data_IF_164116587932
#
_entry.id   IF_164116587932
#
_cell.length_a   1.000
_cell.length_b   1.000
_cell.length_c   1.000
_cell.angle_alpha   90.00
_cell.angle_beta   90.00
_cell.angle_gamma   90.00
#
_symmetry.space_group_name_H-M   'P 1'
#
loop_
_entity.id
_entity.type
_entity.pdbx_description
1 polymer ?
#
# COMPACT_ATOMS: atom_id res chain seq x y z
N UNK A 1 -23.79 32.80 -20.44
CA UNK A 1 -24.28 32.06 -19.17
C UNK A 1 -23.91 31.00 -18.69
N UNK A 2 -22.95 30.13 -19.54
CA UNK A 2 -22.22 29.46 -19.16
C UNK A 2 -21.32 29.46 -17.89
N UNK A 3 -20.53 30.59 -18.02
CA UNK A 3 -19.17 30.99 -17.35
C UNK A 3 -19.58 30.83 -15.68
N UNK A 4 -20.54 31.47 -15.49
CA UNK A 4 -21.03 31.54 -13.81
C UNK A 4 -21.41 30.58 -13.12
N UNK A 5 -21.89 29.56 -13.72
CA UNK A 5 -21.92 27.79 -12.86
C UNK A 5 -20.41 27.46 -12.41
N UNK A 6 -19.54 27.40 -12.94
CA UNK A 6 -18.18 26.97 -12.31
C UNK A 6 -17.67 27.88 -11.09
N UNK A 7 -17.99 28.83 -11.03
CA UNK A 7 -17.22 29.40 -10.24
C UNK A 7 -17.94 29.75 -8.41
N UNK A 8 -19.34 29.33 -8.86
CA UNK A 8 -20.20 28.81 -7.38
C UNK A 8 -19.59 27.35 -6.82
N UNK A 9 -19.16 26.48 -7.49
CA UNK A 9 -18.68 25.23 -7.06
C UNK A 9 -17.15 25.09 -5.98
N UNK A 10 -16.57 26.68 -6.22
CA UNK A 10 -14.76 26.39 -5.25
C UNK A 10 -15.45 26.99 -3.71
N UNK A 11 -17.07 27.53 -3.60
CA UNK A 11 -16.54 28.77 -2.24
C UNK A 11 -17.36 28.04 -1.04
N UNK A 12 -17.35 26.67 -1.13
CA UNK A 12 -17.99 25.76 0.32
C UNK A 12 -16.92 24.48 0.57
N UNK A 13 -15.65 24.51 -0.02
CA UNK A 13 -15.57 22.93 0.86
C UNK A 13 -15.05 23.32 2.27
N UNK A 14 -15.36 22.11 2.99
CA UNK A 14 -14.35 22.17 4.57
C UNK A 14 -12.79 21.82 4.10
N UNK A 15 -12.09 22.69 4.96
CA UNK A 15 -10.81 22.03 4.88
C UNK A 15 -10.59 21.48 6.13
N UNK A 16 -10.11 20.50 5.87
CA UNK A 16 -9.29 19.14 6.64
C UNK A 16 -7.90 19.48 6.66
N UNK A 17 -7.08 19.58 7.91
CA UNK A 17 -5.61 19.71 8.02
C UNK A 17 -5.69 17.98 8.57
N UNK A 18 -4.65 17.41 7.79
CA UNK A 18 -3.80 16.11 8.47
C UNK A 18 -2.47 15.90 9.00
N UNK A 19 -2.41 16.10 9.88
CA UNK A 19 -0.96 15.69 10.49
C UNK A 19 -0.51 14.72 10.44
N UNK A 20 0.75 14.74 9.76
CA UNK A 20 1.46 12.94 9.65
C UNK A 20 1.34 12.69 8.36
N UNK A 21 1.90 12.49 7.36
CA UNK A 21 2.03 11.12 6.00
C UNK A 21 2.35 9.94 6.07
N UNK A 22 2.00 9.50 6.99
CA UNK A 22 2.49 7.88 7.15
C UNK A 22 0.80 7.10 7.07
N UNK A 23 1.21 5.90 6.98
CA UNK A 23 -0.40 5.11 6.75
C UNK A 23 -1.63 5.79 7.07
N UNK A 24 -1.50 5.84 8.29
CA UNK A 24 -3.15 6.10 9.15
C UNK A 24 -3.34 7.47 8.70
N UNK A 25 -2.27 8.79 8.35
CA UNK A 25 -3.04 9.97 7.68
C UNK A 25 -3.20 9.94 6.69
N UNK A 26 -2.39 9.11 5.51
CA UNK A 26 -2.66 8.83 4.56
C UNK A 26 -3.61 8.65 4.10
N UNK A 27 -4.38 7.31 4.95
CA UNK A 27 -5.48 6.37 4.98
C UNK A 27 -6.51 7.48 4.83
N UNK A 28 -6.64 8.32 5.58
CA UNK A 28 -7.72 9.51 6.54
C UNK A 28 -8.15 10.49 5.49
N UNK A 29 -6.84 10.95 4.40
CA UNK A 29 -7.06 11.73 3.74
C UNK A 29 -7.26 11.18 2.36
N UNK A 30 -7.10 10.04 1.99
CA UNK A 30 -7.62 9.38 0.84
C UNK A 30 -8.95 9.13 1.25
N UNK A 31 -10.00 8.40 2.39
CA UNK A 31 -11.22 8.03 2.54
C UNK A 31 -12.23 9.61 2.87
N UNK A 32 -11.72 10.61 2.95
CA UNK A 32 -12.56 11.91 2.68
C UNK A 32 -12.45 12.07 1.54
N UNK A 33 -11.24 12.33 0.53
CA UNK A 33 -11.51 12.75 -0.54
C UNK A 33 -12.34 11.88 -1.47
N UNK A 34 -12.61 10.34 -1.44
CA UNK A 34 -13.30 9.09 -1.85
C UNK A 34 -14.30 9.30 -1.20
N UNK A 35 -15.19 9.96 -0.39
CA UNK A 35 -16.30 9.43 0.28
C UNK A 35 -17.18 11.27 -0.08
N UNK A 36 -16.52 12.00 -0.34
CA UNK A 36 -16.73 13.66 -0.78
C UNK A 36 -15.86 15.07 -1.44
N UNK A 37 -16.87 15.21 -1.69
CA UNK A 37 -16.54 16.71 -3.22
C UNK A 37 -16.50 17.48 -1.87
N UNK A 38 -16.89 17.52 -1.16
CA UNK A 38 -16.58 19.21 -0.11
C UNK A 38 -15.35 19.36 0.75
N UNK A 39 -14.55 18.47 0.72
CA UNK A 39 -13.13 18.40 1.84
C UNK A 39 -12.12 18.84 0.62
N UNK A 40 -11.55 20.11 1.51
CA UNK A 40 -10.10 20.35 0.19
C UNK A 40 -9.55 19.18 2.12
N UNK A 41 -8.85 18.92 1.87
CA UNK A 41 -7.40 18.06 2.26
C UNK A 41 -6.06 18.20 2.38
N UNK A 42 -5.59 19.11 3.32
CA UNK A 42 -4.14 19.36 3.44
C UNK A 42 -3.19 18.53 4.78
N UNK A 43 -2.32 17.53 3.68
CA UNK A 43 -1.72 16.69 4.75
C UNK A 43 -0.44 17.09 4.94
N UNK A 44 0.23 17.65 6.54
CA UNK A 44 1.51 17.94 7.01
C UNK A 44 2.33 17.15 7.30
N UNK A 45 3.11 17.12 6.79
CA UNK A 45 4.28 16.11 6.77
C UNK A 45 5.48 16.41 7.62
N UNK A 46 6.61 16.60 8.57
CA UNK A 46 7.44 16.71 8.82
C UNK A 46 9.01 16.39 8.42
N UNK A 47 9.31 15.26 7.38
CA UNK A 47 10.00 14.83 6.97
C UNK A 47 9.87 15.12 5.05
N UNK A 48 10.77 15.30 4.59
CA UNK A 48 10.77 15.14 2.76
C UNK A 48 9.85 14.23 2.14
N UNK A 49 9.83 13.14 2.94
CA UNK A 49 9.25 11.84 2.00
C UNK A 49 7.98 11.49 2.93
N UNK A 50 6.66 10.83 2.54
CA UNK A 50 5.46 10.56 3.19
C UNK A 50 5.77 9.14 3.17
N UNK A 51 5.28 8.34 3.66
CA UNK A 51 5.36 7.06 4.04
C UNK A 51 5.33 6.33 5.55
N UNK A 52 6.08 7.19 6.62
CA UNK A 52 6.33 7.33 7.94
C UNK A 52 7.19 5.63 7.90
N UNK A 53 6.39 4.56 8.57
CA UNK A 53 7.13 3.61 9.52
C UNK A 53 6.93 2.76 7.97
N UNK A 54 6.28 3.25 6.78
CA UNK A 54 6.01 2.28 5.52
C UNK A 54 6.81 2.52 4.40
N UNK A 55 7.41 3.98 4.68
CA UNK A 55 8.59 4.04 3.78
C UNK A 55 9.74 3.65 3.08
N UNK A 56 9.73 3.25 2.10
CA UNK A 56 10.70 2.67 1.24
C UNK A 56 12.09 3.84 0.58
N UNK A 57 13.13 3.75 1.26
CA UNK A 57 14.54 4.42 1.32
C UNK A 57 15.12 3.58 0.53
N UNK A 58 16.05 4.63 -0.53
CA UNK A 58 16.77 4.54 -1.73
C UNK A 58 18.33 4.38 -0.98
N UNK A 59 19.12 4.27 -1.08
CA UNK A 59 20.35 3.87 -0.66
C UNK A 59 21.35 3.21 -1.92
N UNK A 60 22.36 4.01 -2.56
CA UNK A 60 22.89 4.13 -3.23
C UNK A 60 22.16 2.30 -4.48
N UNK A 61 21.22 3.12 -5.22
CA UNK A 61 20.71 2.45 -5.82
C UNK A 61 19.14 0.86 -5.43
N UNK A 62 19.50 0.85 -4.22
CA UNK A 62 18.76 -0.37 -3.17
C UNK A 62 17.72 0.67 -2.65
N UNK A 63 16.49 -0.40 -2.80
CA UNK A 63 15.17 0.22 -2.03
C UNK A 63 15.27 -1.13 -1.09
N UNK A 64 14.80 -0.15 0.17
CA UNK A 64 15.01 -1.18 1.37
C UNK A 64 13.51 -0.34 2.52
N UNK A 65 12.91 -1.55 2.81
CA UNK A 65 11.67 -0.52 3.44
C UNK A 65 11.98 -0.09 4.93
N UNK A 66 11.52 0.72 5.49
CA UNK A 66 11.95 1.37 6.85
C UNK A 66 11.59 0.17 7.79
N UNK A 67 9.88 -0.23 7.57
CA UNK A 67 9.23 -1.17 8.31
C UNK A 67 8.75 -2.38 7.78
N UNK A 68 8.33 -3.08 8.04
CA UNK A 68 7.23 -4.33 7.66
C UNK A 68 6.77 -3.86 6.25
N UNK A 69 7.31 -4.45 5.26
CA UNK A 69 7.47 -4.60 3.53
C UNK A 69 6.56 -5.52 3.48
N UNK A 70 5.39 -6.26 4.18
CA UNK A 70 4.33 -7.68 3.97
C UNK A 70 3.02 -6.69 4.64
N UNK A 71 2.38 -6.64 3.53
CA UNK A 71 0.84 -6.44 3.86
C UNK A 71 0.46 -7.55 4.22
N UNK A 72 -0.19 -8.15 5.50
CA UNK A 72 -1.40 -9.19 6.11
C UNK A 72 -2.59 -8.54 6.84
N UNK A 73 -3.56 -8.78 6.30
CA UNK A 73 -4.31 -8.73 7.67
C UNK A 73 -5.32 -9.85 7.54
N UNK A 74 -6.43 -9.88 8.76
CA UNK A 74 -7.05 -10.85 9.00
C UNK A 74 -8.71 -10.31 8.50
N UNK A 75 -8.78 -9.03 8.58
CA UNK A 75 -9.67 -8.22 8.59
C UNK A 75 -10.53 -8.19 7.10
N UNK A 76 -11.57 -8.63 6.55
CA UNK A 76 -11.69 -8.65 5.03
C UNK A 76 -12.33 -7.51 4.29
N UNK A 77 -12.47 -6.68 5.35
CA UNK A 77 -12.77 -5.52 5.13
C UNK A 77 -11.30 -4.22 4.29
N UNK A 78 -10.20 -4.58 4.95
CA UNK A 78 -9.06 -4.51 5.12
C UNK A 78 -8.31 -4.60 4.36
N UNK A 79 -8.68 -6.17 3.89
CA UNK A 79 -8.21 -6.63 2.11
C UNK A 79 -8.87 -5.85 1.56
N UNK A 80 -10.10 -5.91 1.51
CA UNK A 80 -10.92 -5.00 0.07
C UNK A 80 -10.19 -3.63 -0.61
N UNK A 81 -10.34 -2.98 1.13
CA UNK A 81 -9.61 -1.68 0.91
C UNK A 81 -8.17 -1.75 0.43
N UNK A 82 -7.27 -2.56 0.54
CA UNK A 82 -6.24 -2.73 -0.26
C UNK A 82 -6.31 -3.27 -1.36
N UNK A 83 -6.95 -4.20 -1.74
CA UNK A 83 -7.32 -4.80 -3.74
C UNK A 83 -7.91 -3.38 -4.44
N UNK A 84 -8.94 -2.36 -3.96
CA UNK A 84 -9.18 -1.10 -4.21
C UNK A 84 -7.90 -0.15 -4.94
N UNK A 85 -7.00 -0.12 -4.08
CA UNK A 85 -5.82 0.31 -4.52
C UNK A 85 -5.32 0.15 -5.19
N UNK A 86 -4.70 -1.54 -5.11
CA UNK A 86 -3.39 -2.42 -5.24
C UNK A 86 -4.36 -3.43 -5.83
N UNK A 87 -4.79 -4.16 -7.14
CA UNK A 87 -5.38 -5.45 -7.26
C UNK A 87 -4.16 -6.11 -7.19
N UNK A 88 -4.55 -7.59 -6.75
CA UNK A 88 -3.72 -8.52 -6.44
C UNK A 88 -3.34 -9.25 -8.25
N UNK A 89 -2.02 -10.05 -8.18
CA UNK A 89 -1.27 -10.23 -9.50
C UNK A 89 -2.50 -11.76 -9.91
N UNK A 90 -2.84 -11.46 -11.09
CA UNK A 90 -3.33 -12.33 -11.87
C UNK A 90 -2.72 -13.18 -13.61
N UNK A 91 -1.01 -13.49 -12.86
CA UNK A 91 -0.17 -13.79 -13.53
C UNK A 91 0.71 -13.86 -13.15
N UNK A 92 1.62 -15.63 -13.29
CA UNK A 92 2.99 -15.66 -12.34
C UNK A 92 4.29 -14.55 -12.59
N UNK A 93 4.76 -14.18 -11.56
CA UNK A 93 6.07 -12.85 -12.31
C UNK A 93 7.09 -13.55 -12.07
N UNK A 94 8.10 -12.80 -12.77
CA UNK A 94 9.18 -13.66 -13.45
C UNK A 94 10.01 -14.46 -12.10
N UNK A 95 9.97 -14.08 -11.10
CA UNK A 95 10.54 -14.49 -9.71
C UNK A 95 9.53 -15.53 -9.54
N UNK A 96 8.10 -15.52 -9.32
CA UNK A 96 7.39 -17.23 -9.29
C UNK A 96 7.59 -18.27 -10.46
N UNK A 97 8.34 -18.02 -12.07
CA UNK A 97 8.57 -19.14 -12.36
C UNK A 97 9.95 -19.08 -12.75
N UNK A 98 10.59 -18.48 -12.00
CA UNK A 98 12.02 -19.11 -11.60
C UNK A 98 12.48 -19.98 -10.68
N UNK A 99 11.37 -19.48 -9.88
CA UNK A 99 11.82 -20.46 -8.41
C UNK A 99 10.86 -21.06 -8.20
N UNK A 100 10.54 -21.71 -9.24
CA UNK A 100 8.82 -22.79 -9.47
C UNK A 100 7.76 -22.18 -8.36
N UNK A 101 7.51 -21.07 -8.00
CA UNK A 101 6.39 -21.03 -6.92
C UNK A 101 4.99 -21.08 -7.51
N UNK A 102 4.06 -21.15 -7.07
CA UNK A 102 2.91 -21.39 -7.61
C UNK A 102 1.81 -20.51 -6.39
N UNK A 103 1.80 -18.92 -6.83
CA UNK A 103 1.23 -18.31 -6.14
C UNK A 103 -0.39 -18.31 -6.48
N UNK A 104 -1.08 -18.16 -5.29
CA UNK A 104 -2.80 -17.46 -5.57
C UNK A 104 -2.79 -16.59 -6.54
N UNK A 105 -3.70 -16.42 -7.63
CA UNK A 105 -3.73 -15.82 -8.87
C UNK A 105 -5.01 -15.23 -8.57
N UNK A 106 -4.95 -13.80 -8.85
CA UNK A 106 -6.95 -13.27 -8.76
C UNK A 106 -7.70 -13.25 -10.42
N UNK A 107 -8.54 -13.77 -10.27
CA UNK A 107 -9.11 -13.87 -11.59
C UNK A 107 -9.26 -12.27 -12.20
N UNK A 108 -9.07 -11.98 -13.33
CA UNK A 108 -8.83 -10.66 -13.79
C UNK A 108 -7.68 -9.66 -13.44
N UNK A 109 -7.24 -10.03 -12.77
CA UNK A 109 -5.92 -9.21 -11.95
C UNK A 109 -5.13 -8.93 -13.03
N UNK A 110 -4.01 -8.01 -12.76
CA UNK A 110 -3.08 -7.30 -13.77
C UNK A 110 -1.81 -8.53 -13.66
N UNK A 111 -1.23 -8.79 -14.97
CA UNK A 111 0.12 -9.26 -14.66
C UNK A 111 1.36 -8.33 -14.46
N UNK A 112 2.13 -9.09 -13.20
CA UNK A 112 3.12 -7.63 -12.51
C UNK A 112 4.28 -7.92 -13.71
N UNK A 113 4.50 -8.30 -14.75
CA UNK A 113 5.50 -8.28 -15.58
C UNK A 113 5.46 -6.91 -16.59
N UNK A 114 3.82 -6.79 -16.37
CA UNK A 114 3.25 -5.69 -17.37
C UNK A 114 2.80 -3.81 -16.55
N UNK A 115 2.66 -4.48 -15.47
CA UNK A 115 1.65 -3.14 -14.62
C UNK A 115 3.25 -3.48 -13.14
N UNK A 116 3.33 -1.71 -12.72
CA UNK A 116 3.64 -1.65 -11.39
C UNK A 116 3.09 -2.11 -10.37
N UNK A 117 1.52 -1.68 -10.80
CA UNK A 117 0.76 -1.17 -9.75
C UNK A 117 -0.22 -2.58 -9.60
N UNK A 118 0.76 -3.19 -8.53
CA UNK A 118 0.03 -4.51 -8.03
C UNK A 118 0.87 -5.07 -7.19
N UNK A 119 0.06 -5.79 -6.08
CA UNK A 119 0.65 -6.84 -4.81
C UNK A 119 0.37 -8.24 -5.34
N UNK A 120 1.61 -8.41 -5.42
CA UNK A 120 2.11 -9.90 -5.66
C UNK A 120 1.87 -10.79 -4.27
N UNK A 121 1.18 -12.16 -4.66
CA UNK A 121 0.93 -13.06 -4.02
C UNK A 121 2.76 -13.74 -2.98
N UNK A 122 3.18 -13.43 -2.23
CA UNK A 122 4.78 -14.30 -2.04
C UNK A 122 4.45 -15.18 -0.32
N UNK A 123 4.43 -16.30 -0.19
CA UNK A 123 4.40 -17.42 0.57
C UNK A 123 6.07 -16.45 1.39
N UNK A 124 5.80 -16.54 2.46
CA UNK A 124 6.27 -16.49 3.95
C UNK A 124 7.49 -17.76 4.36
N UNK A 125 8.68 -17.67 4.44
CA UNK A 125 9.82 -17.96 4.90
C UNK A 125 10.27 -17.32 6.32
N UNK A 126 9.75 -17.43 7.43
CA UNK A 126 10.60 -17.08 8.71
C UNK A 126 11.01 -17.72 9.64
N UNK A 127 12.26 -17.17 9.62
CA UNK A 127 13.32 -18.17 10.82
C UNK A 127 13.99 -16.98 11.52
N UNK A 128 13.60 -17.96 13.33
CA UNK A 128 14.61 -17.21 14.45
C UNK A 128 15.73 -17.66 14.17
N UNK A 129 17.12 -16.92 14.11
CA UNK A 129 18.43 -17.10 14.45
C UNK A 129 18.61 -16.93 16.05
N UNK A 130 19.06 -18.46 16.94
CA UNK A 130 19.11 -18.14 17.92
C UNK A 130 20.29 -19.04 18.53
N UNK A 131 21.47 -18.66 18.93
CA UNK A 131 22.42 -20.02 19.48
C UNK A 131 23.20 -20.48 18.33
N UNK A 132 23.40 -20.02 17.47
CA UNK A 132 24.38 -20.40 15.95
C UNK A 132 23.09 -20.88 14.96
N UNK A 133 21.36 -21.04 15.43
CA UNK A 133 20.75 -22.11 14.77
C UNK A 133 19.77 -21.09 14.48
N UNK A 134 19.19 -21.91 13.07
CA UNK A 134 17.64 -21.26 12.91
C UNK A 134 16.78 -22.42 13.07
N UNK A 135 15.67 -21.65 13.26
CA UNK A 135 14.65 -22.24 14.10
C UNK A 135 13.50 -21.29 12.94
N UNK A 136 12.67 -22.40 12.50
CA UNK A 136 11.19 -22.28 11.77
C UNK A 136 10.15 -21.30 12.67
N UNK A 137 9.86 -20.21 12.01
CA UNK A 137 8.55 -19.71 12.44
C UNK A 137 7.01 -19.84 12.01
N UNK A 138 6.05 -19.87 12.36
CA UNK A 138 6.36 -20.19 13.60
C UNK A 138 6.73 -21.19 14.42
N UNK A 139 7.17 -21.28 15.71
CA UNK A 139 7.78 -22.18 16.11
C UNK A 139 6.76 -23.51 16.43
N UNK A 140 6.92 -24.57 15.96
CA UNK A 140 5.72 -25.85 16.19
C UNK A 140 6.79 -26.67 17.02
N UNK A 141 6.16 -26.92 18.20
CA UNK A 141 6.77 -27.73 19.14
C UNK A 141 6.47 -29.14 18.97
#
# INVERSE_FOLDING_TARGET
MEDMMTENNARNKQKVVVIGAGPAGLTAAYELLDRSKDYEVVVLEESETMGGISRTVNYKGNRMDMGGHRFFSKMPEVNEWWEKLLPMQGAPSYDDLKLERTPSLAENGPDPEKIDEVMLNRGRVSRIFFNQKFFDYPISL
#
